data_IF_180007950458
#
_entry.id   IF_180007950458
#
_cell.length_a   1.000
_cell.length_b   1.000
_cell.length_c   1.000
_cell.angle_alpha   90.00
_cell.angle_beta   90.00
_cell.angle_gamma   90.00
#
_symmetry.space_group_name_H-M   'P 1'
#
loop_
_entity.id
_entity.type
_entity.pdbx_description
1 polymer ?
#
# COMPACT_ATOMS: atom_id res chain seq x y z
N UNK A 1 3.82 20.76 14.33
CA UNK A 1 2.30 20.50 14.91
C UNK A 1 2.17 18.67 14.96
N UNK A 2 2.06 18.07 13.80
CA UNK A 2 1.37 17.00 13.59
C UNK A 2 2.52 15.76 14.15
N UNK A 3 3.27 15.85 14.70
CA UNK A 3 4.18 14.97 15.46
C UNK A 3 3.84 14.85 17.26
N UNK A 4 2.84 15.85 17.71
CA UNK A 4 2.66 16.44 19.01
C UNK A 4 0.98 15.97 19.11
N UNK A 5 0.18 15.29 18.00
CA UNK A 5 -0.99 14.58 17.64
C UNK A 5 -0.61 13.63 18.61
N UNK A 6 -2.07 13.19 18.93
CA UNK A 6 -1.94 12.01 19.41
C UNK A 6 -2.48 11.48 17.98
N UNK A 7 -1.62 9.72 18.18
CA UNK A 7 -1.33 8.92 17.03
C UNK A 7 0.04 9.04 16.38
N UNK A 8 0.57 10.23 16.72
CA UNK A 8 1.32 11.10 15.80
C UNK A 8 1.48 10.63 14.06
N UNK A 9 -0.08 11.02 13.46
CA UNK A 9 -0.13 11.26 12.19
C UNK A 9 1.38 11.27 11.16
N UNK A 10 2.43 12.12 11.92
CA UNK A 10 3.35 12.68 10.94
C UNK A 10 4.32 12.83 11.66
N UNK A 11 5.44 12.63 11.50
CA UNK A 11 6.77 12.50 12.27
C UNK A 11 7.73 13.56 11.78
N UNK A 12 8.81 14.37 12.42
CA UNK A 12 9.23 15.24 12.11
C UNK A 12 10.17 15.23 10.82
N UNK A 13 10.96 13.70 10.69
CA UNK A 13 11.64 12.46 9.66
C UNK A 13 11.09 12.44 8.60
N UNK A 14 9.44 11.82 8.84
CA UNK A 14 8.53 11.69 7.64
C UNK A 14 8.40 13.00 6.22
N UNK A 15 8.28 14.18 7.51
CA UNK A 15 8.67 15.38 6.63
C UNK A 15 9.70 15.96 6.03
N UNK A 16 10.91 15.77 6.52
CA UNK A 16 11.64 15.86 6.10
C UNK A 16 11.88 14.93 4.77
N UNK A 17 11.76 13.72 4.69
CA UNK A 17 11.79 12.62 3.92
C UNK A 17 11.28 13.13 2.48
N UNK A 18 10.07 13.35 2.74
CA UNK A 18 9.13 13.70 1.59
C UNK A 18 9.31 14.88 0.34
N UNK A 19 10.73 15.41 1.47
CA UNK A 19 10.94 16.58 0.52
C UNK A 19 12.09 16.13 -0.63
N UNK A 20 12.13 15.05 -0.36
CA UNK A 20 13.38 14.44 -1.41
C UNK A 20 12.41 13.12 -2.25
N UNK A 21 12.49 13.29 -3.41
CA UNK A 21 12.05 11.78 -4.51
C UNK A 21 12.88 10.45 -3.86
N UNK A 22 11.79 9.60 -3.16
CA UNK A 22 13.05 8.44 -2.77
C UNK A 22 12.38 7.31 -4.22
N UNK A 23 12.57 7.61 -4.81
CA UNK A 23 13.05 7.02 -6.83
C UNK A 23 13.77 6.17 -7.04
N UNK A 24 14.00 5.01 -7.67
CA UNK A 24 15.12 4.23 -7.73
C UNK A 24 15.25 4.45 -9.24
N UNK A 25 16.53 4.77 -10.17
CA UNK A 25 16.77 4.61 -11.39
C UNK A 25 16.71 3.93 -12.17
N UNK A 26 17.13 2.81 -11.43
CA UNK A 26 17.09 1.67 -11.88
C UNK A 26 15.94 0.23 -11.30
N UNK A 27 15.10 -0.68 -11.81
CA UNK A 27 14.49 -1.79 -11.11
C UNK A 27 15.71 -2.81 -10.35
N UNK A 28 16.01 -2.53 -8.70
CA UNK A 28 16.73 -3.10 -8.54
C UNK A 28 16.39 -4.97 -7.55
N UNK A 29 15.15 -4.79 -8.10
CA UNK A 29 14.44 -6.45 -8.14
C UNK A 29 14.69 -7.48 -8.80
N UNK A 30 15.28 -7.07 -10.11
CA UNK A 30 15.49 -8.09 -10.74
C UNK A 30 16.88 -8.22 -10.31
N UNK A 31 17.99 -7.30 -9.99
CA UNK A 31 19.00 -7.66 -9.96
C UNK A 31 19.22 -9.06 -8.81
N UNK A 32 17.82 -8.92 -8.07
CA UNK A 32 17.96 -9.89 -7.02
C UNK A 32 17.32 -11.23 -6.96
N UNK A 33 17.00 -11.42 -8.34
CA UNK A 33 15.85 -12.69 -8.90
C UNK A 33 13.69 -12.43 -8.58
N UNK A 34 13.93 -11.13 -7.83
CA UNK A 34 12.58 -10.94 -7.33
C UNK A 34 12.03 -10.69 -8.18
N UNK A 35 10.81 -10.92 -8.50
CA UNK A 35 9.41 -10.67 -9.34
C UNK A 35 8.63 -9.41 -8.73
N UNK A 36 8.76 -8.14 -9.12
CA UNK A 36 7.67 -7.58 -8.38
C UNK A 36 6.47 -7.72 -8.37
N UNK A 37 5.66 -7.49 -7.53
CA UNK A 37 4.42 -7.21 -7.23
C UNK A 37 3.52 -6.28 -7.10
N UNK A 38 2.64 -6.20 -8.38
CA UNK A 38 1.70 -5.07 -8.27
C UNK A 38 1.21 -4.43 -7.14
N UNK A 39 1.44 -3.20 -7.09
CA UNK A 39 0.74 -1.87 -5.87
C UNK A 39 -0.93 -2.56 -5.94
N UNK A 40 -1.55 -2.49 -7.18
CA UNK A 40 -2.95 -2.72 -7.32
C UNK A 40 -3.77 -3.88 -6.92
N UNK A 41 -2.40 -4.67 -6.78
CA UNK A 41 -2.99 -6.29 -7.05
C UNK A 41 -3.15 -6.33 -5.25
N UNK A 42 -2.41 -6.00 -4.51
CA UNK A 42 -2.66 -6.01 -3.19
C UNK A 42 -2.74 -4.73 -2.33
N UNK A 43 -2.93 -3.62 -2.43
CA UNK A 43 -3.30 -2.29 -1.32
C UNK A 43 -5.25 -2.77 -1.40
N UNK A 44 -5.95 -3.32 -2.45
CA UNK A 44 -7.22 -3.58 -1.80
C UNK A 44 -7.33 -4.29 -0.41
N UNK A 45 -6.42 -5.22 -0.18
CA UNK A 45 -6.51 -6.09 0.95
C UNK A 45 -6.45 -5.66 2.50
N UNK A 46 -5.23 -4.57 2.05
CA UNK A 46 -5.03 -3.84 3.62
C UNK A 46 -5.99 -2.43 3.57
N UNK A 47 -6.70 -1.91 2.68
CA UNK A 47 -7.52 -1.00 2.86
C UNK A 47 -8.75 -0.64 2.45
N UNK A 48 -9.00 -1.69 1.66
CA UNK A 48 -11.15 -1.99 1.70
C UNK A 48 -11.22 -2.35 2.84
N UNK A 49 -10.71 -3.16 3.60
CA UNK A 49 -11.15 -3.89 4.97
C UNK A 49 -12.10 -5.19 4.05
N UNK A 50 -11.83 -5.55 2.89
CA UNK A 50 -12.27 -6.65 2.08
C UNK A 50 -11.77 -7.64 3.25
N UNK A 51 -12.03 -8.73 3.65
CA UNK A 51 -11.84 -9.90 4.04
C UNK A 51 -12.13 -10.59 2.75
N UNK A 52 -10.75 -11.65 2.75
CA UNK A 52 -10.98 -12.91 1.75
C UNK A 52 -12.48 -13.08 1.47
N UNK A 53 -12.83 -12.93 1.96
CA UNK A 53 -14.10 -13.87 1.92
C UNK A 53 -15.82 -12.50 1.44
N UNK A 54 -14.94 -11.59 1.12
CA UNK A 54 -16.39 -10.37 0.60
C UNK A 54 -15.61 -10.52 -0.84
N UNK A 55 -15.00 -10.68 -1.74
CA UNK A 55 -14.71 -11.36 -2.69
C UNK A 55 -15.80 -12.85 -2.99
N UNK A 56 -15.23 -13.63 -2.24
CA UNK A 56 -16.74 -14.97 -2.15
C UNK A 56 -18.34 -14.29 -2.49
N UNK A 57 -18.09 -13.17 -2.03
CA UNK A 57 -19.67 -12.36 -2.20
C UNK A 57 -20.07 -11.96 -3.63
N UNK A 58 -18.83 -11.41 -4.08
CA UNK A 58 -19.06 -11.16 -5.54
C UNK A 58 -19.62 -12.17 -6.88
N UNK A 59 -19.01 -13.81 -6.39
CA UNK A 59 -19.09 -14.55 -7.19
C UNK A 59 -20.57 -15.58 -6.97
N UNK A 60 -21.27 -14.45 -5.70
CA UNK A 60 -22.49 -15.41 -5.16
C UNK A 60 -23.70 -14.61 -5.57
N UNK A 61 -23.59 -13.28 -6.18
CA UNK A 61 -25.34 -12.68 -6.96
C UNK A 61 -25.70 -13.81 -7.68
N UNK A 62 -27.00 -14.35 -7.09
CA UNK A 62 -27.83 -15.29 -8.49
C UNK A 62 -28.16 -13.61 -9.90
N UNK A 63 -27.71 -14.84 -10.54
CA UNK A 63 -28.31 -13.92 -12.01
C UNK A 63 -29.44 -13.92 -11.86
N UNK A 64 -29.86 -13.16 -11.80
CA UNK A 64 -31.80 -12.79 -11.54
C UNK A 64 -32.25 -11.49 -12.82
#
# INVERSE_FOLDING_TARGET
>A
MMEKLPGKPFTMDNYLSLQSDSVCDENGLEQLGIEPTDIEAVVPLYLAHQRQRDRLYQFRQPQG
#
